data_IF_623788180594
#
_entry.id   IF_623788180594
#
_cell.length_a   1.000
_cell.length_b   1.000
_cell.length_c   1.000
_cell.angle_alpha   90.00
_cell.angle_beta   90.00
_cell.angle_gamma   90.00
#
_symmetry.space_group_name_H-M   'P 1'
#
loop_
_entity.id
_entity.type
_entity.pdbx_description
1 polymer ?
#
# COMPACT_ATOMS: atom_id res chain seq x y z
N UNK A 1 9.60 7.11 -5.78
CA UNK A 1 11.09 6.59 -4.90
C UNK A 1 12.10 7.04 -4.99
N UNK A 2 13.13 7.39 -4.18
CA UNK A 2 14.37 7.35 -4.54
C UNK A 2 15.26 6.36 -5.06
N UNK A 3 15.87 6.69 -6.22
CA UNK A 3 17.17 5.30 -6.38
C UNK A 3 17.41 4.19 -5.61
N UNK A 4 17.82 5.05 -4.13
CA UNK A 4 19.00 4.44 -3.59
C UNK A 4 17.72 3.28 -2.71
N UNK A 5 16.75 3.72 -2.47
CA UNK A 5 15.79 3.11 -1.62
C UNK A 5 15.11 2.30 -2.61
N UNK A 6 15.15 2.18 -3.88
CA UNK A 6 14.91 1.48 -5.01
C UNK A 6 15.79 -0.19 -4.99
N UNK A 7 17.17 0.40 -5.05
CA UNK A 7 17.99 -0.08 -4.99
C UNK A 7 18.48 -1.64 -3.92
N UNK A 8 18.00 -1.19 -2.23
CA UNK A 8 18.43 -1.75 -1.37
C UNK A 8 16.56 -2.54 -1.24
N UNK A 9 15.77 -2.59 -1.54
CA UNK A 9 14.64 -3.72 -1.89
C UNK A 9 15.31 -4.20 -2.99
N UNK A 10 15.89 -3.78 -3.74
CA UNK A 10 16.06 -4.86 -4.80
C UNK A 10 16.73 -6.12 -3.89
N UNK A 11 18.20 -5.35 -3.90
CA UNK A 11 18.82 -6.46 -2.61
C UNK A 11 18.38 -7.35 -1.54
N UNK A 12 17.42 -6.94 -0.82
CA UNK A 12 16.80 -7.48 0.17
C UNK A 12 16.04 -8.87 -0.24
N UNK A 13 15.29 -7.93 -1.72
CA UNK A 13 14.37 -9.18 -2.08
C UNK A 13 15.05 -10.22 -2.78
N UNK A 14 16.34 -9.73 -3.83
CA UNK A 14 17.11 -10.75 -3.90
C UNK A 14 17.61 -11.83 -3.17
N UNK A 15 17.83 -11.21 -2.16
CA UNK A 15 18.55 -12.40 -0.86
C UNK A 15 17.11 -13.04 -0.06
N UNK A 16 16.41 -12.70 0.27
CA UNK A 16 15.13 -13.07 1.09
C UNK A 16 14.34 -13.69 0.47
N UNK A 17 13.84 -12.81 -1.01
CA UNK A 17 12.74 -13.46 -1.71
C UNK A 17 11.37 -12.59 -0.90
N UNK A 18 10.35 -13.31 -1.39
CA UNK A 18 8.71 -12.65 -1.54
C UNK A 18 8.98 -12.15 0.35
N UNK A 19 8.65 -10.90 0.46
CA UNK A 19 8.27 -10.36 2.05
C UNK A 19 7.27 -9.50 2.02
N UNK A 20 6.68 -8.86 3.19
CA UNK A 20 5.77 -8.22 3.48
C UNK A 20 6.86 -6.66 3.27
N UNK A 21 6.05 -5.87 2.53
CA UNK A 21 6.90 -4.18 3.11
C UNK A 21 6.83 -3.51 3.95
N UNK A 22 6.00 -4.36 5.01
CA UNK A 22 6.44 -3.63 6.48
C UNK A 22 7.81 -4.38 7.17
N UNK A 23 8.15 -5.58 6.84
CA UNK A 23 9.55 -6.09 7.40
C UNK A 23 10.65 -5.94 5.92
N UNK A 24 10.16 -5.46 5.23
CA UNK A 24 11.23 -5.18 4.54
C UNK A 24 12.39 -4.24 5.08
N UNK A 25 12.14 -3.34 5.67
CA UNK A 25 12.85 -2.73 6.67
C UNK A 25 13.70 -3.20 7.31
N UNK A 26 13.30 -4.11 8.91
CA UNK A 26 13.42 -5.09 9.58
C UNK A 26 14.90 -5.94 8.75
N UNK A 27 14.37 -6.69 7.56
CA UNK A 27 15.29 -7.45 7.08
C UNK A 27 16.65 -6.64 6.15
N UNK A 28 16.14 -5.02 5.15
CA UNK A 28 17.29 -4.76 4.86
C UNK A 28 18.54 -4.31 5.66
N UNK A 29 18.07 -3.93 7.33
CA UNK A 29 18.79 -3.76 8.44
C UNK A 29 19.41 -4.95 9.08
N UNK A 30 18.46 -5.95 9.17
CA UNK A 30 19.35 -7.31 9.41
C UNK A 30 20.95 -7.62 8.24
N UNK A 31 20.86 -7.65 7.35
CA UNK A 31 21.14 -7.47 5.98
C UNK A 31 22.32 -6.76 5.85
N UNK A 32 22.41 -5.64 6.39
CA UNK A 32 23.03 -4.64 6.42
C UNK A 32 24.33 -4.62 7.27
N UNK A 33 23.84 -5.15 8.97
CA UNK A 33 24.67 -5.66 9.72
C UNK A 33 25.43 -6.75 9.29
N UNK A 34 24.58 -7.48 8.64
CA UNK A 34 25.89 -8.77 8.04
C UNK A 34 26.89 -8.64 6.98
N UNK A 35 26.40 -7.40 6.58
CA UNK A 35 27.30 -6.70 5.21
C UNK A 35 26.99 -6.94 4.22
N UNK A 36 25.81 -7.78 3.57
CA UNK A 36 25.36 -8.27 2.26
C UNK A 36 24.81 -7.11 1.68
N UNK A 37 24.12 -6.24 2.20
CA UNK A 37 23.98 -4.62 1.16
C UNK A 37 24.71 -3.69 2.09
N UNK A 38 24.75 -2.58 0.79
CA UNK A 38 25.96 -1.93 0.82
C UNK A 38 25.33 -0.37 2.16
N UNK A 39 24.16 -0.51 1.30
CA UNK A 39 23.24 1.44 1.30
C UNK A 39 22.04 0.65 2.41
N UNK A 40 22.02 1.36 3.12
CA UNK A 40 21.01 1.91 4.18
C UNK A 40 19.98 2.77 4.20
N UNK A 41 18.56 3.01 4.14
CA UNK A 41 17.42 3.55 3.33
C UNK A 41 17.72 5.11 4.95
N UNK A 42 17.75 5.93 3.82
CA UNK A 42 18.12 7.54 4.73
C UNK A 42 16.92 7.92 5.34
N UNK A 43 16.23 7.59 6.24
CA UNK A 43 15.64 8.15 7.00
C UNK A 43 15.74 8.17 8.56
N UNK A 44 16.25 9.60 8.31
CA UNK A 44 15.96 10.11 10.04
C UNK A 44 15.32 10.47 10.57
N UNK A 45 13.92 9.86 10.02
CA UNK A 45 12.55 10.46 11.01
C UNK A 45 12.12 8.96 12.25
N UNK A 46 11.03 9.51 13.32
CA UNK A 46 11.05 8.42 14.21
C UNK A 46 10.51 6.83 13.85
N UNK A 47 9.94 6.67 13.00
CA UNK A 47 9.45 5.55 12.19
C UNK A 47 9.96 4.73 10.90
N UNK A 48 10.99 4.63 10.37
CA UNK A 48 11.57 4.29 9.32
C UNK A 48 10.60 3.23 8.69
N UNK A 49 10.08 2.59 9.46
CA UNK A 49 9.42 1.01 8.84
C UNK A 49 7.97 1.71 7.98
N UNK A 50 7.26 2.66 8.88
CA UNK A 50 6.16 3.23 8.33
C UNK A 50 6.95 3.76 6.51
N UNK A 51 7.56 4.49 6.66
CA UNK A 51 8.01 5.82 5.60
C UNK A 51 8.93 4.77 4.58
N UNK A 52 9.39 3.60 4.46
CA UNK A 52 9.64 2.62 4.11
C UNK A 52 8.39 1.90 2.89
N UNK A 53 6.96 1.34 4.15
CA UNK A 53 6.31 0.19 3.72
C UNK A 53 5.21 1.84 3.02
N UNK A 54 5.25 2.49 3.52
CA UNK A 54 4.22 4.16 2.71
C UNK A 54 4.87 4.37 1.61
N UNK A 55 6.24 3.77 1.01
CA UNK A 55 6.98 4.18 -0.41
C UNK A 55 6.91 3.49 -1.07
N UNK A 56 6.84 2.17 -0.65
CA UNK A 56 6.19 0.97 -1.36
C UNK A 56 4.97 0.72 -1.87
N UNK A 57 4.19 1.05 -1.28
CA UNK A 57 2.67 0.97 -1.65
C UNK A 57 2.08 2.33 -2.44
N UNK A 58 3.04 3.50 -2.68
CA UNK A 58 2.98 4.57 -3.54
C UNK A 58 3.26 4.16 -4.98
N UNK A 59 4.96 3.61 -4.99
CA UNK A 59 5.23 3.13 -5.97
C UNK A 59 4.29 1.68 -6.93
N UNK A 60 4.20 1.03 -6.09
CA UNK A 60 2.55 0.11 -6.40
C UNK A 60 1.58 0.28 -6.88
N UNK A 61 1.09 1.17 -6.16
CA UNK A 61 -0.22 2.09 -6.64
C UNK A 61 0.09 2.98 -7.65
N UNK A 62 1.19 3.70 -7.95
CA UNK A 62 1.07 4.43 -9.00
C UNK A 62 1.57 3.55 -10.24
N UNK A 63 1.46 2.26 -10.02
CA UNK A 63 2.28 1.58 -11.40
C UNK A 63 3.53 2.45 -11.76
N UNK A 64 4.47 2.83 -10.72
CA UNK A 64 5.73 3.50 -10.87
C UNK A 64 6.90 2.14 -11.40
N UNK A 65 7.93 2.70 -12.63
CA UNK A 65 8.66 1.47 -13.29
C UNK A 65 9.58 0.67 -12.15
N UNK A 66 8.87 0.27 -10.91
CA UNK A 66 10.09 0.04 -9.89
C UNK A 66 10.57 -1.80 -10.37
N UNK A 67 11.13 -2.42 -9.93
CA UNK A 67 11.72 -3.60 -10.28
C UNK A 67 11.55 -4.75 -9.69
N UNK A 68 10.46 -4.23 -8.49
CA UNK A 68 9.21 -5.38 -8.04
C UNK A 68 7.93 -5.03 -8.38
N UNK A 69 6.96 -6.02 -7.72
CA UNK A 69 5.76 -6.17 -7.96
C UNK A 69 4.76 -6.52 -6.92
N UNK A 70 3.85 -6.82 -6.69
CA UNK A 70 2.97 -7.24 -5.24
C UNK A 70 2.91 -8.61 -5.98
N UNK A 71 2.87 -9.33 -5.60
CA UNK A 71 3.52 -10.95 -5.54
C UNK A 71 1.71 -11.64 -5.15
N UNK A 72 1.65 -11.45 -3.80
CA UNK A 72 0.41 -11.66 -3.06
C UNK A 72 -0.74 -10.34 -2.01
N UNK A 73 -1.47 -10.56 -2.22
CA UNK A 73 -2.83 -9.35 -1.84
C UNK A 73 -3.01 -9.49 -0.68
N UNK A 74 -3.12 -11.56 0.13
CA UNK A 74 -3.18 -11.56 1.56
C UNK A 74 -2.74 -12.69 1.97
N UNK A 75 -1.80 -12.30 2.97
CA UNK A 75 -0.93 -11.13 3.21
C UNK A 75 -0.02 -10.50 1.64
N UNK A 76 -0.31 -9.51 2.12
CA UNK A 76 0.83 -8.80 1.38
C UNK A 76 2.28 -8.82 0.89
N UNK A 77 2.73 -9.60 -0.21
CA UNK A 77 4.05 -9.68 -0.15
C UNK A 77 4.25 -9.11 -1.58
N UNK A 78 5.35 -8.71 -1.69
CA UNK A 78 6.15 -7.90 -2.24
C UNK A 78 7.68 -9.12 -3.34
N UNK A 79 7.69 -8.91 -4.93
CA UNK A 79 8.84 -10.06 -5.09
C UNK A 79 9.21 -9.10 -6.50
N UNK A 80 10.83 -9.26 -6.27
CA UNK A 80 11.21 -9.01 -7.90
C UNK A 80 10.47 -9.48 -9.31
N UNK A 81 10.74 -8.41 -10.16
CA UNK A 81 10.35 -8.37 -11.58
C UNK A 81 11.47 -9.42 -12.35
N UNK A 82 12.29 -9.41 -11.65
CA UNK A 82 13.73 -10.39 -12.35
C UNK A 82 13.58 -11.74 -12.29
N UNK A 83 13.00 -11.71 -10.48
CA UNK A 83 12.87 -13.35 -9.80
C UNK A 83 11.46 -14.06 -10.60
N UNK A 84 10.39 -12.81 -11.23
CA UNK A 84 9.44 -13.02 -11.66
C UNK A 84 9.49 -13.75 -13.15
N UNK A 85 10.53 -14.88 -13.13
CA UNK A 85 10.81 -15.51 -14.78
C UNK A 85 9.33 -16.29 -15.09
N UNK A 86 8.65 -16.96 -14.35
CA UNK A 86 7.19 -17.06 -13.99
C UNK A 86 6.11 -16.54 -13.28
N UNK A 87 5.50 -15.17 -13.34
CA UNK A 87 4.57 -15.46 -12.73
C UNK A 87 3.23 -15.26 -14.12
N UNK A 88 2.81 -15.82 -13.99
CA UNK A 88 1.28 -15.78 -14.89
C UNK A 88 0.81 -15.64 -13.77
N UNK A 89 0.50 -13.87 -12.97
CA UNK A 89 -0.36 -13.03 -12.54
C UNK A 89 -1.01 -12.58 -13.74
N UNK A 90 -1.98 -13.37 -14.08
CA UNK A 90 -3.39 -13.01 -14.62
C UNK A 90 -3.71 -11.79 -14.38
N UNK A 91 -3.77 -10.85 -15.03
CA UNK A 91 -4.05 -9.56 -15.52
C UNK A 91 -5.37 -9.55 -15.61
N UNK A 92 -6.37 -10.46 -14.63
CA UNK A 92 -7.43 -10.32 -14.42
C UNK A 92 -7.81 -9.18 -13.36
N UNK A 93 -7.74 -8.03 -13.85
CA UNK A 93 -8.57 -7.05 -13.55
C UNK A 93 -9.69 -7.11 -12.54
N UNK A 94 -10.23 -6.89 -11.41
CA UNK A 94 -11.48 -7.30 -10.85
C UNK A 94 -11.85 -6.14 -10.68
N UNK A 95 -12.10 -5.23 -11.75
CA UNK A 95 -12.62 -3.90 -11.70
C UNK A 95 -13.33 -3.10 -12.92
N UNK A 96 -14.45 -4.07 -13.65
CA UNK A 96 -15.95 -3.50 -14.00
C UNK A 96 -16.63 -4.71 -13.95
N UNK A 97 -17.07 -5.53 -12.89
CA UNK A 97 -17.85 -6.43 -12.82
C UNK A 97 -19.21 -5.87 -12.17
N UNK A 98 -20.17 -5.21 -13.15
CA UNK A 98 -21.93 -4.56 -13.37
C UNK A 98 -22.37 -5.25 -11.87
N UNK A 99 -22.55 -4.46 -11.01
CA UNK A 99 -23.25 -4.59 -9.45
C UNK A 99 -24.56 -3.67 -9.70
N UNK A 100 -25.84 -3.52 -10.54
CA UNK A 100 -26.65 -2.57 -9.98
C UNK A 100 -27.19 -3.22 -8.75
N UNK A 101 -26.64 -2.66 -8.18
CA UNK A 101 -27.76 -2.60 -6.75
C UNK A 101 -28.72 -1.54 -6.92
N UNK A 102 -29.87 -1.54 -6.74
CA UNK A 102 -30.54 -1.37 -6.70
C UNK A 102 -30.85 -1.22 -5.17
N UNK A 103 -30.89 0.24 -4.35
CA UNK A 103 -31.15 0.03 -3.08
C UNK A 103 -32.63 0.76 -3.35
N UNK A 104 -33.51 -0.12 -2.70
CA UNK A 104 -34.98 0.43 -2.67
C UNK A 104 -35.07 1.36 -1.47
N UNK A 105 -35.66 2.71 -1.56
CA UNK A 105 -36.51 3.25 -0.79
C UNK A 105 -36.87 3.01 0.58
N UNK A 106 -36.24 4.09 1.15
CA UNK A 106 -36.57 4.03 3.08
C UNK A 106 -37.00 5.68 2.90
N UNK A 107 -37.95 6.07 3.25
CA UNK A 107 -38.76 7.29 2.85
C UNK A 107 -38.07 7.85 4.25
N UNK A 108 -37.73 8.96 4.25
CA UNK A 108 -37.93 10.05 5.45
C UNK A 108 -38.99 11.23 4.76
N UNK A 109 -40.26 11.08 5.09
CA UNK A 109 -41.09 12.28 4.88
C UNK A 109 -40.51 13.17 6.25
N UNK A 110 -39.88 14.61 5.92
CA UNK A 110 -40.14 15.59 6.93
C UNK A 110 -40.44 16.77 6.11
N UNK A 111 -41.81 16.72 6.03
CA UNK A 111 -42.57 17.73 5.62
C UNK A 111 -41.82 18.97 5.89
N UNK A 112 -42.03 20.12 5.05
CA UNK A 112 -42.33 21.33 5.68
C UNK A 112 -43.18 21.62 5.85
N UNK A 113 -43.47 21.99 7.06
CA UNK A 113 -44.96 23.14 7.73
C UNK A 113 -44.14 23.43 9.17
N UNK A 114 -44.97 24.82 9.59
CA UNK A 114 -44.16 26.13 10.15
C UNK A 114 -44.78 25.74 11.65
N UNK A 115 -43.78 27.03 12.11
CA UNK A 115 -44.00 27.38 13.16
C UNK A 115 -44.17 27.15 14.86
N UNK A 116 -43.82 27.80 16.11
CA UNK A 116 -44.41 28.01 17.36
C UNK A 116 -43.11 28.66 17.66
N UNK A 117 -43.92 29.74 18.53
CA UNK A 117 -43.02 30.69 19.54
C UNK A 117 -42.60 29.82 20.54
N UNK A 118 -41.29 30.29 21.66
CA UNK A 118 -41.93 31.06 23.12
C UNK A 118 -40.52 31.25 23.29
N UNK A 119 -39.96 32.33 23.81
CA UNK A 119 -39.45 32.38 25.20
C UNK A 119 -37.63 32.82 24.85
N UNK A 120 -37.59 34.14 25.36
CA UNK A 120 -36.57 35.09 25.94
C UNK A 120 -36.97 36.12 26.39
N UNK A 121 -37.06 35.63 27.96
CA UNK A 121 -36.69 36.80 29.06
C UNK A 121 -35.64 37.78 29.03
N UNK A 122 -36.35 39.00 28.90
CA UNK A 122 -35.85 40.57 29.86
C UNK A 122 -35.93 41.27 29.26
#
# INVERSE_FOLDING_TARGET
MKPRDVEIVQSVLEITGPINPTEVYDKAKELFEKGEITNMFDHGGNTPDRSVSATIYTALNKGEEVPFLKAQEKPVLIALKSAAKEPVLNIEKPGVSSAKIAHNKIMHDKGFAPLFNLHGYS
#
